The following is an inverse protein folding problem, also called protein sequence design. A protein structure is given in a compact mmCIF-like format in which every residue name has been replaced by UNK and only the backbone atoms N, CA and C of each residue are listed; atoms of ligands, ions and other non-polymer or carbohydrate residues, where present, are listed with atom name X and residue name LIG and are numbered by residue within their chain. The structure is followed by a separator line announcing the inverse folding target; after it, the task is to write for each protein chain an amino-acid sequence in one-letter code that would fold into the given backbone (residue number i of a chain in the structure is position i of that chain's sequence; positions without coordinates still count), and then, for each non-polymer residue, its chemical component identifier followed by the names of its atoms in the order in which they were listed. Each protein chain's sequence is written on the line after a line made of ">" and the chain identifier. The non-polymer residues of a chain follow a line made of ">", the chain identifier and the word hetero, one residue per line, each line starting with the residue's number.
data_IF_675609629564
#
_entry.id   IF_675609629564
#
_cell.length_a   1.000
_cell.length_b   1.000
_cell.length_c   1.000
_cell.angle_alpha   90.00
_cell.angle_beta   90.00
_cell.angle_gamma   90.00
#
_symmetry.space_group_name_H-M   'P 1'
#
loop_
_entity.id
_entity.type
_entity.pdbx_description
1 polymer ?
#
# COMPACT_ATOMS: atom_id res chain seq x y z
N UNK A 1 -0.88 28.60 -8.41
CA UNK A 1 -1.75 27.94 -7.72
C UNK A 1 -2.10 26.94 -9.01
N UNK A 2 -1.37 25.65 -8.50
CA UNK A 2 -2.04 24.10 -9.77
C UNK A 2 -3.11 23.69 -9.52
N UNK A 3 -3.63 23.51 -10.84
CA UNK A 3 -5.03 22.52 -10.53
C UNK A 3 -4.65 21.69 -10.19
N UNK A 4 -4.67 20.44 -9.38
CA UNK A 4 -4.63 19.02 -9.30
C UNK A 4 -5.57 18.60 -9.68
N UNK A 5 -5.34 18.47 -11.06
CA UNK A 5 -6.54 17.02 -11.66
C UNK A 5 -6.59 15.97 -10.26
N UNK A 6 -7.92 15.91 -10.04
CA UNK A 6 -8.24 14.53 -8.87
C UNK A 6 -8.26 13.08 -10.11
N UNK A 7 -7.16 12.22 -10.00
CA UNK A 7 -7.04 10.88 -11.06
C UNK A 7 -8.47 10.81 -11.33
N UNK A 8 -8.77 10.19 -11.62
CA UNK A 8 -10.34 10.04 -11.84
C UNK A 8 -10.15 8.52 -11.31
N UNK A 9 -10.83 8.09 -10.45
CA UNK A 9 -10.92 6.71 -9.59
C UNK A 9 -10.78 5.95 -10.62
N UNK A 10 -10.79 4.61 -10.68
CA UNK A 10 -10.74 3.46 -11.30
C UNK A 10 -11.94 3.12 -11.38
N UNK A 11 -12.66 3.30 -12.32
CA UNK A 11 -13.99 2.36 -12.27
C UNK A 11 -13.71 1.29 -12.10
N UNK A 12 -14.25 0.12 -10.97
CA UNK A 12 -14.36 -0.83 -10.65
C UNK A 12 -15.06 -1.56 -11.69
N UNK A 13 -14.21 -2.07 -12.62
CA UNK A 13 -14.67 -2.69 -13.48
C UNK A 13 -15.47 -3.99 -13.19
N UNK A 14 -16.75 -3.90 -13.70
CA UNK A 14 -17.76 -5.27 -12.99
C UNK A 14 -17.34 -6.57 -13.64
N UNK A 15 -16.68 -7.49 -12.62
CA UNK A 15 -16.37 -8.47 -13.37
C UNK A 15 -17.60 -9.10 -14.24
N UNK A 16 -18.21 -8.70 -14.08
CA UNK A 16 -20.01 -9.46 -14.81
C UNK A 16 -19.81 -9.05 -16.34
N UNK A 17 -19.51 -7.41 -16.17
CA UNK A 17 -19.29 -6.91 -17.75
C UNK A 17 -17.80 -7.69 -18.83
N UNK A 18 -16.87 -7.98 -18.01
CA UNK A 18 -16.10 -9.00 -18.66
C UNK A 18 -16.01 -10.12 -19.03
N UNK A 19 -17.44 -10.77 -17.73
CA UNK A 19 -17.68 -12.64 -18.11
C UNK A 19 -18.67 -12.41 -19.52
N UNK A 20 -19.00 -11.40 -19.86
CA UNK A 20 -20.42 -10.55 -21.10
C UNK A 20 -19.66 -10.91 -22.49
N UNK A 21 -18.82 -9.46 -22.16
CA UNK A 21 -17.74 -10.05 -23.75
C UNK A 21 -17.49 -11.05 -24.04
N UNK A 22 -16.57 -11.51 -22.99
CA UNK A 22 -15.93 -13.26 -23.23
C UNK A 22 -16.88 -14.15 -23.89
N UNK A 23 -18.13 -14.59 -23.22
CA UNK A 23 -19.16 -15.49 -23.59
C UNK A 23 -19.90 -14.84 -24.67
N UNK A 24 -20.01 -13.58 -25.46
CA UNK A 24 -20.65 -13.29 -26.74
C UNK A 24 -19.19 -13.57 -27.71
N UNK A 25 -17.80 -13.69 -27.72
CA UNK A 25 -17.45 -13.87 -28.31
C UNK A 25 -16.87 -15.51 -28.36
N UNK A 26 -17.02 -15.75 -27.53
CA UNK A 26 -17.10 -17.92 -27.23
C UNK A 26 -17.74 -18.34 -28.29
N UNK A 27 -19.55 -17.27 -28.08
CA UNK A 27 -20.89 -17.53 -28.41
C UNK A 27 -20.72 -17.11 -30.32
N UNK A 28 -20.30 -16.31 -30.72
CA UNK A 28 -20.12 -15.68 -31.86
C UNK A 28 -19.24 -16.77 -32.80
N UNK A 29 -18.03 -17.30 -31.79
CA UNK A 29 -16.81 -17.98 -32.69
C UNK A 29 -17.47 -19.45 -32.70
N UNK A 30 -18.24 -19.83 -31.55
CA UNK A 30 -18.75 -21.37 -32.00
C UNK A 30 -20.03 -21.37 -32.67
N UNK A 31 -21.36 -20.26 -33.07
CA UNK A 31 -21.80 -20.19 -33.45
C UNK A 31 -21.47 -20.11 -35.31
N UNK A 32 -20.27 -19.46 -35.75
CA UNK A 32 -19.26 -19.24 -36.60
C UNK A 32 -18.99 -20.91 -37.48
N UNK A 33 -18.20 -21.31 -36.29
CA UNK A 33 -18.28 -22.62 -36.26
C UNK A 33 -19.58 -23.76 -36.77
N UNK A 34 -20.33 -23.43 -35.94
CA UNK A 34 -21.37 -24.23 -35.95
C UNK A 34 -22.44 -24.14 -37.51
N UNK A 35 -22.17 -22.68 -37.86
CA UNK A 35 -22.38 -22.27 -39.25
C UNK A 35 -21.61 -22.96 -40.47
N UNK A 36 -20.64 -23.21 -39.85
CA UNK A 36 -19.75 -23.51 -40.86
C UNK A 36 -19.94 -25.20 -40.94
N UNK A 37 -19.72 -26.02 -40.08
CA UNK A 37 -20.26 -27.32 -39.98
C UNK A 37 -21.59 -27.63 -40.63
N UNK A 38 -22.62 -26.83 -40.30
CA UNK A 38 -24.04 -26.73 -40.91
C UNK A 38 -23.94 -26.16 -42.06
N UNK A 39 -22.87 -25.61 -42.73
CA UNK A 39 -22.42 -25.18 -44.40
C UNK A 39 -22.33 -26.62 -44.71
N UNK A 40 -21.92 -28.40 -44.38
CA UNK A 40 -22.06 -29.15 -44.95
C UNK A 40 -23.34 -29.90 -45.24
N UNK A 41 -24.28 -29.18 -44.51
CA UNK A 41 -26.01 -30.04 -44.17
C UNK A 41 -27.24 -28.69 -45.10
N UNK A 42 -26.42 -27.91 -45.97
CA UNK A 42 -27.34 -26.74 -46.77
C UNK A 42 -27.99 -27.73 -47.92
N UNK A 43 -28.62 -27.60 -48.93
CA UNK A 43 -29.20 -28.09 -50.11
C UNK A 43 -28.79 -27.75 -50.98
N UNK A 44 -28.51 -29.23 -51.95
CA UNK A 44 -27.94 -28.85 -53.40
C UNK A 44 -28.01 -28.32 -54.25
N UNK A 45 -27.78 -26.82 -54.11
CA UNK A 45 -27.72 -25.93 -54.94
C UNK A 45 -26.34 -25.60 -55.44
N UNK A 46 -25.26 -25.59 -54.59
CA UNK A 46 -24.44 -24.87 -54.63
C UNK A 46 -23.06 -26.04 -54.93
N UNK A 47 -22.78 -26.22 -55.99
CA UNK A 47 -22.83 -27.38 -57.08
C UNK A 47 -20.70 -27.75 -57.09
N UNK A 48 -20.04 -26.01 -56.46
CA UNK A 48 -18.96 -25.45 -56.19
C UNK A 48 -18.48 -26.59 -54.92
N UNK A 49 -19.33 -26.62 -54.17
CA UNK A 49 -18.77 -26.92 -52.73
C UNK A 49 -18.69 -28.30 -52.75
N UNK A 50 -19.65 -28.94 -53.17
CA UNK A 50 -19.30 -30.94 -53.68
C UNK A 50 -18.37 -31.27 -54.44
N UNK A 51 -18.08 -30.22 -55.51
CA UNK A 51 -16.95 -30.57 -56.62
C UNK A 51 -15.96 -30.19 -56.15
N UNK A 52 -15.17 -29.80 -54.98
CA UNK A 52 -14.16 -29.31 -54.59
C UNK A 52 -13.87 -29.65 -52.64
N UNK A 53 -14.40 -31.15 -52.57
CA UNK A 53 -14.07 -31.17 -51.03
C UNK A 53 -13.02 -31.22 -50.01
N UNK A 54 -12.09 -31.45 -50.81
CA UNK A 54 -10.56 -30.96 -50.60
C UNK A 54 -10.28 -29.44 -50.21
N UNK A 55 -10.90 -28.40 -51.06
CA UNK A 55 -11.03 -27.32 -50.81
C UNK A 55 -11.66 -26.51 -49.45
N UNK A 56 -12.43 -27.44 -49.33
CA UNK A 56 -13.73 -27.12 -48.49
C UNK A 56 -12.59 -27.69 -47.10
N UNK A 57 -12.38 -28.53 -46.77
CA UNK A 57 -11.98 -29.04 -45.76
C UNK A 57 -10.58 -28.42 -45.61
N UNK A 58 -9.77 -27.99 -46.21
CA UNK A 58 -8.71 -26.95 -45.97
C UNK A 58 -9.05 -25.96 -45.71
N UNK A 59 -9.99 -24.57 -46.01
CA UNK A 59 -10.74 -23.82 -45.40
C UNK A 59 -10.88 -24.17 -44.17
N UNK A 60 -11.61 -25.17 -43.60
CA UNK A 60 -12.64 -25.27 -42.63
C UNK A 60 -11.38 -25.75 -41.57
N UNK A 61 -9.93 -26.31 -41.99
CA UNK A 61 -8.88 -26.90 -41.34
C UNK A 61 -8.65 -25.22 -40.54
N UNK A 62 -8.49 -24.19 -41.58
CA UNK A 62 -7.31 -22.95 -41.83
C UNK A 62 -8.27 -21.98 -40.39
N UNK A 63 -9.53 -22.23 -40.77
CA UNK A 63 -10.02 -21.69 -39.93
C UNK A 63 -10.46 -21.85 -38.49
N UNK A 64 -10.50 -23.49 -38.55
CA UNK A 64 -10.45 -23.66 -37.47
C UNK A 64 -9.15 -24.21 -36.11
N UNK A 65 -8.45 -23.74 -37.51
CA UNK A 65 -6.68 -23.75 -36.54
C UNK A 65 -6.37 -22.31 -36.12
N UNK A 66 -7.14 -20.88 -36.95
CA UNK A 66 -7.12 -19.54 -36.09
C UNK A 66 -8.15 -19.52 -35.17
N UNK A 67 -9.34 -20.37 -35.34
CA UNK A 67 -10.05 -19.82 -33.82
C UNK A 67 -9.54 -20.69 -32.44
N UNK A 68 -9.13 -21.74 -32.68
CA UNK A 68 -8.14 -22.76 -31.89
C UNK A 68 -7.21 -21.38 -31.50
N UNK A 69 -6.29 -21.13 -31.82
CA UNK A 69 -5.08 -20.36 -32.06
C UNK A 69 -5.62 -19.05 -31.12
N UNK A 70 -6.59 -18.15 -31.08
CA UNK A 70 -7.35 -17.33 -30.52
C UNK A 70 -7.96 -17.63 -29.48
N UNK A 71 -8.62 -18.56 -29.02
CA UNK A 71 -9.14 -19.18 -28.23
C UNK A 71 -8.25 -19.57 -26.81
N UNK A 72 -6.83 -20.24 -27.56
CA UNK A 72 -5.98 -20.41 -26.66
C UNK A 72 -5.15 -19.17 -26.15
N UNK A 73 -4.86 -18.31 -26.79
CA UNK A 73 -4.23 -16.98 -26.77
C UNK A 73 -4.69 -16.45 -25.63
N UNK A 74 -5.91 -16.18 -25.84
CA UNK A 74 -6.83 -15.47 -25.00
C UNK A 74 -6.85 -16.37 -23.52
N UNK A 75 -7.20 -17.93 -23.60
CA UNK A 75 -7.17 -18.78 -22.71
C UNK A 75 -5.92 -18.50 -21.36
N UNK A 76 -4.41 -18.04 -22.37
CA UNK A 76 -3.58 -18.14 -21.79
C UNK A 76 -3.23 -16.48 -21.26
N UNK A 77 -3.76 -15.89 -22.28
CA UNK A 77 -3.79 -14.52 -21.33
C UNK A 77 -4.66 -14.20 -19.85
N UNK A 78 -5.76 -14.88 -19.92
CA UNK A 78 -6.59 -15.38 -18.89
C UNK A 78 -5.89 -15.66 -17.67
N UNK A 79 -5.50 -16.48 -17.73
CA UNK A 79 -4.71 -17.56 -16.95
C UNK A 79 -3.56 -16.65 -16.24
N UNK A 80 -2.33 -16.01 -17.46
CA UNK A 80 -1.46 -15.23 -16.62
C UNK A 80 -1.66 -14.32 -15.93
N UNK A 81 -3.19 -13.05 -16.21
CA UNK A 81 -3.71 -12.00 -15.77
C UNK A 81 -4.08 -12.59 -14.41
N UNK A 82 -4.72 -13.94 -14.12
CA UNK A 82 -5.39 -14.43 -12.97
C UNK A 82 -4.23 -14.63 -12.03
N UNK A 83 -3.21 -15.39 -12.49
CA UNK A 83 -2.42 -15.53 -11.96
C UNK A 83 -1.47 -13.94 -11.20
N UNK A 84 -0.97 -12.96 -11.96
CA UNK A 84 -0.75 -11.91 -11.86
C UNK A 84 -1.35 -11.25 -10.95
N UNK A 85 -2.71 -11.00 -10.87
CA UNK A 85 -3.52 -10.61 -9.91
C UNK A 85 -3.41 -11.10 -8.46
N UNK A 86 -3.42 -12.70 -8.53
CA UNK A 86 -3.05 -13.17 -7.20
C UNK A 86 -1.74 -12.10 -6.49
N UNK A 87 -0.45 -12.88 -7.31
CA UNK A 87 0.29 -12.13 -6.92
C UNK A 87 0.77 -10.81 -6.82
N UNK A 88 0.19 -9.71 -7.69
CA UNK A 88 -0.01 -8.68 -7.15
C UNK A 88 -0.83 -8.00 -5.76
N UNK A 89 -1.68 -8.87 -5.85
CA UNK A 89 -2.62 -9.29 -4.25
C UNK A 89 -1.51 -9.03 -3.54
N UNK A 90 -0.85 -10.20 -3.46
CA UNK A 90 0.24 -10.18 -2.43
C UNK A 90 1.20 -9.19 -2.55
N UNK A 91 1.76 -8.95 -3.63
CA UNK A 91 2.56 -8.07 -3.06
C UNK A 91 2.14 -6.78 -2.32
N UNK A 92 0.69 -5.99 -2.77
CA UNK A 92 -0.06 -4.82 -2.28
C UNK A 92 -0.67 -4.96 -0.76
N UNK A 93 -0.62 -6.32 -0.54
CA UNK A 93 -1.05 -6.81 1.26
C UNK A 93 0.84 -6.66 1.88
N UNK A 94 1.40 -6.90 1.25
CA UNK A 94 2.79 -7.06 1.93
C UNK A 94 3.43 -5.51 2.24
N UNK A 95 3.90 -4.76 1.22
CA UNK A 95 3.09 -3.34 1.39
C UNK A 95 3.00 -2.43 2.19
N UNK A 96 1.79 -2.81 2.21
CA UNK A 96 0.67 -1.96 2.83
C UNK A 96 0.87 -2.81 4.47
N UNK A 97 1.43 -3.59 4.92
CA UNK A 97 1.46 -4.14 6.10
C UNK A 97 2.87 -3.22 6.29
N UNK A 98 4.10 -3.32 5.62
CA UNK A 98 5.78 -2.93 5.73
C UNK A 98 5.19 -1.09 5.97
N UNK A 99 4.28 -0.53 5.36
CA UNK A 99 3.90 0.80 5.27
C UNK A 99 3.41 1.17 6.13
N UNK A 100 2.35 0.45 7.11
CA UNK A 100 1.58 0.36 8.12
C UNK A 100 3.00 0.57 9.27
N UNK A 101 3.76 -0.71 9.77
CA UNK A 101 4.63 -0.71 10.66
C UNK A 101 5.04 0.48 10.63
N UNK A 102 6.19 0.61 9.88
CA UNK A 102 6.51 1.76 9.61
C UNK A 102 5.82 3.46 10.41
N UNK A 103 4.69 3.43 9.68
CA UNK A 103 4.04 4.48 10.65
C UNK A 103 3.67 4.31 11.96
N UNK A 104 3.32 3.10 12.31
CA UNK A 104 3.21 2.49 13.63
C UNK A 104 4.94 3.17 14.36
N UNK A 105 5.60 2.38 14.08
CA UNK A 105 6.65 2.68 14.47
C UNK A 105 7.35 4.08 14.67
N UNK A 106 7.13 4.82 13.67
CA UNK A 106 7.66 6.10 13.94
C UNK A 106 6.83 6.60 14.91
N UNK A 107 4.70 6.85 14.95
CA UNK A 107 3.84 7.30 16.34
C UNK A 107 4.29 6.76 17.53
N UNK A 108 4.34 5.80 17.70
CA UNK A 108 4.49 4.94 19.01
C UNK A 108 5.17 5.75 19.96
N UNK A 109 6.26 6.51 20.07
CA UNK A 109 7.14 7.00 21.04
C UNK A 109 5.81 8.71 21.51
N UNK A 110 5.39 8.98 20.53
CA UNK A 110 4.61 9.85 20.73
C UNK A 110 3.26 9.82 21.77
N UNK A 111 2.39 8.58 20.82
CA UNK A 111 1.40 8.50 22.22
C UNK A 111 1.27 7.14 22.73
N UNK A 112 2.23 6.88 23.22
CA UNK A 112 2.69 5.72 24.35
C UNK A 112 2.39 4.27 23.87
N UNK A 113 2.50 3.99 22.38
CA UNK A 113 1.67 2.56 21.96
C UNK A 113 2.33 1.45 22.44
N UNK A 114 1.91 0.36 22.96
CA UNK A 114 2.54 -0.97 22.63
C UNK A 114 2.22 -1.72 21.40
N UNK A 115 3.65 -1.51 20.61
CA UNK A 115 4.01 -2.08 19.73
C UNK A 115 3.74 -3.54 19.67
N UNK A 116 4.35 -4.02 20.82
CA UNK A 116 4.93 -5.74 20.95
C UNK A 116 3.38 -6.25 21.29
N UNK A 117 1.71 -5.44 21.44
CA UNK A 117 0.63 -6.18 21.67
C UNK A 117 -0.19 -6.02 20.31
N UNK A 118 0.35 -5.75 19.94
CA UNK A 118 0.05 -5.31 17.88
C UNK A 118 1.03 -6.54 17.32
N UNK A 119 2.21 -6.83 17.61
CA UNK A 119 2.44 -7.91 16.89
C UNK A 119 3.68 -7.40 16.41
N UNK A 120 4.08 -6.05 16.26
CA UNK A 120 4.56 -4.94 15.49
C UNK A 120 6.17 -4.87 15.72
N UNK A 121 7.14 -4.97 15.09
CA UNK A 121 8.30 -5.21 15.54
C UNK A 121 8.68 -3.46 16.19
N UNK A 122 9.48 -3.29 16.91
CA UNK A 122 9.97 -1.85 17.15
C UNK A 122 11.15 -2.00 16.83
N UNK A 123 11.29 -0.87 15.77
CA UNK A 123 12.58 0.25 15.03
C UNK A 123 13.19 0.99 16.45
N UNK A 124 12.80 1.34 17.27
CA UNK A 124 13.26 2.34 18.40
C UNK A 124 14.65 1.75 18.98
N UNK A 125 14.56 0.40 19.63
CA UNK A 125 15.54 -0.35 20.02
C UNK A 125 15.18 0.02 22.17
N UNK A 126 14.02 0.52 22.46
CA UNK A 126 13.67 0.70 23.50
C UNK A 126 12.21 0.20 23.83
N UNK A 127 12.62 -0.59 24.83
CA UNK A 127 11.20 -0.97 25.64
C UNK A 127 10.10 -0.08 26.26
N UNK A 128 8.81 -0.42 26.03
CA UNK A 128 7.54 -0.27 26.56
C UNK A 128 7.66 0.54 27.74
N UNK A 129 8.29 0.08 28.48
CA UNK A 129 8.12 0.89 30.16
C UNK A 129 9.48 1.84 29.96
N UNK A 130 10.40 2.19 29.23
CA UNK A 130 11.29 2.61 29.02
C UNK A 130 10.56 3.93 27.95
N UNK A 131 9.89 3.95 27.32
CA UNK A 131 9.09 4.45 26.08
C UNK A 131 8.26 5.42 27.76
N UNK A 132 6.99 4.64 27.83
CA UNK A 132 6.03 5.32 29.16
C UNK A 132 6.77 5.99 30.12
N UNK A 133 7.52 5.52 30.54
CA UNK A 133 8.97 6.11 31.51
C UNK A 133 9.53 7.55 31.28
N UNK A 134 9.77 7.65 29.72
CA UNK A 134 10.39 9.24 29.31
C UNK A 134 8.49 9.92 29.30
N UNK A 135 7.57 9.54 28.66
CA UNK A 135 6.33 10.06 28.46
C UNK A 135 5.98 10.83 29.89
N UNK A 136 5.74 10.08 31.14
CA UNK A 136 5.40 10.68 32.39
C UNK A 136 6.37 11.96 32.80
N UNK A 137 7.71 11.37 32.75
CA UNK A 137 8.53 12.14 32.89
C UNK A 137 8.71 13.41 32.28
N UNK A 138 8.50 13.96 31.41
CA UNK A 138 7.70 14.64 30.33
C UNK A 138 6.09 15.70 30.39
N UNK A 139 5.59 14.97 31.61
CA UNK A 139 4.01 15.07 31.82
C UNK A 139 2.97 14.56 30.92
N UNK A 140 3.29 13.45 30.00
CA UNK A 140 1.80 13.29 29.50
C UNK A 140 1.63 11.95 29.15
N UNK A 141 0.14 12.04 28.99
CA UNK A 141 -0.31 10.66 29.90
C UNK A 141 -0.68 9.93 28.49
N UNK A 142 -0.33 8.34 28.59
CA UNK A 142 -0.60 7.65 28.10
C UNK A 142 -1.87 7.67 27.33
N UNK A 143 -1.88 8.12 25.95
CA UNK A 143 -3.29 7.98 25.39
C UNK A 143 -3.76 7.18 24.55
N UNK A 144 -3.15 5.94 24.65
CA UNK A 144 -3.59 4.97 23.43
C UNK A 144 -4.21 3.79 23.89
N UNK A 145 -5.21 3.69 23.47
CA UNK A 145 -6.41 1.97 23.35
C UNK A 145 -6.47 1.58 22.60
N UNK A 146 -5.53 0.06 22.39
CA UNK A 146 -4.87 -0.89 21.67
C UNK A 146 -6.29 -1.20 20.66
N UNK A 147 -7.03 -0.45 20.04
CA UNK A 147 -7.89 -1.52 19.14
C UNK A 147 -7.88 -0.98 17.47
N UNK A 148 -7.73 -0.21 16.84
CA UNK A 148 -7.42 -0.35 15.57
C UNK A 148 -5.55 -0.86 15.01
N UNK A 149 -6.32 -1.41 13.73
CA UNK A 149 -4.82 -1.78 13.09
C UNK A 149 -4.47 -0.79 12.07
N UNK A 150 -5.02 0.55 12.34
CA UNK A 150 -4.93 1.55 11.84
C UNK A 150 -4.79 2.87 12.33
N UNK A 151 -3.47 3.67 12.29
CA UNK A 151 -3.63 5.23 13.63
C UNK A 151 -3.94 6.41 12.02
N UNK A 152 -5.19 6.68 12.22
CA UNK A 152 -5.33 7.91 11.81
C UNK A 152 -5.65 9.16 12.82
N UNK A 153 -5.66 10.26 11.69
CA UNK A 153 -5.60 11.65 13.12
C UNK A 153 -4.78 11.86 14.09
N UNK A 154 -4.00 11.09 13.88
CA UNK A 154 -2.32 11.34 14.66
C UNK A 154 -1.46 12.78 14.85
N UNK A 155 -2.05 13.32 13.72
CA UNK A 155 -1.56 14.97 14.12
C UNK A 155 -2.83 15.83 14.57
N UNK A 156 -2.84 15.81 15.39
CA UNK A 156 -4.01 16.65 16.77
C UNK A 156 -3.30 17.29 17.07
N UNK A 157 -3.69 18.43 17.12
CA UNK A 157 -2.51 19.38 18.35
C UNK A 157 -2.25 18.67 19.61
N UNK A 158 -2.94 18.20 20.65
CA UNK A 158 -2.20 17.47 21.85
C UNK A 158 -0.88 16.55 21.57
N UNK A 159 -0.08 15.96 20.55
CA UNK A 159 0.59 14.81 19.76
C UNK A 159 1.74 15.69 19.52
N UNK A 160 1.39 17.04 18.94
CA UNK A 160 2.33 18.01 18.62
C UNK A 160 3.44 18.36 20.06
N UNK A 161 2.70 19.10 20.79
CA UNK A 161 3.18 19.13 22.15
C UNK A 161 4.03 18.22 22.54
N UNK A 162 3.99 16.73 22.59
CA UNK A 162 4.51 15.64 22.96
C UNK A 162 6.09 15.09 22.55
N UNK A 163 5.74 15.47 20.98
CA UNK A 163 7.04 15.45 19.66
C UNK A 163 8.22 16.81 20.66
N UNK A 164 7.10 18.07 20.53
CA UNK A 164 8.53 19.19 20.84
C UNK A 164 9.12 18.42 22.20
N UNK A 165 8.52 18.12 23.37
CA UNK A 165 8.95 18.19 24.29
C UNK A 165 9.74 16.61 24.33
N UNK A 166 9.54 15.66 23.50
CA UNK A 166 10.22 14.64 23.39
C UNK A 166 11.48 15.44 22.79
N UNK A 167 11.66 16.08 21.60
CA UNK A 167 12.82 16.41 20.65
C UNK A 167 13.44 17.58 22.16
N UNK A 168 13.44 17.64 23.40
CA UNK A 168 14.45 18.15 24.21
C UNK A 168 14.76 17.43 24.35
N UNK A 169 14.78 15.60 24.89
CA UNK A 169 15.76 14.38 24.70
C UNK A 169 16.90 14.66 23.92
N UNK A 170 17.79 14.52 24.19
CA UNK A 170 19.06 14.20 23.52
C UNK A 170 18.86 12.62 22.85
N UNK A 171 18.79 11.90 24.18
CA UNK A 171 18.51 10.23 23.73
C UNK A 171 17.42 9.65 22.77
N UNK A 172 16.17 10.67 22.77
CA UNK A 172 15.36 10.38 21.65
C UNK A 172 15.49 10.93 20.40
N UNK A 173 16.30 12.27 20.01
CA UNK A 173 16.72 12.46 19.02
C UNK A 173 17.55 11.35 18.22
N UNK A 174 18.75 10.70 19.16
CA UNK A 174 19.34 9.35 18.38
C UNK A 174 18.30 8.68 18.15
N UNK A 175 16.85 7.81 18.76
CA UNK A 175 16.10 7.35 18.78
C UNK A 175 15.70 7.53 17.25
N UNK A 176 15.60 8.55 17.07
CA UNK A 176 14.48 9.16 15.70
C UNK A 176 15.17 8.66 14.67
N UNK A 177 16.59 9.31 14.57
CA UNK A 177 17.20 9.43 13.62
C UNK A 177 17.27 7.67 13.10
N UNK A 178 18.08 6.82 14.15
CA UNK A 178 17.56 5.54 14.20
C UNK A 178 16.89 4.63 13.14
N UNK A 179 15.57 4.78 14.11
CA UNK A 179 14.07 4.86 13.65
C UNK A 179 14.02 4.83 12.16
N UNK A 180 14.10 6.32 11.88
CA UNK A 180 13.39 7.07 10.80
C UNK A 180 14.67 5.82 9.48
N UNK A 181 16.25 6.01 9.82
CA UNK A 181 16.88 5.27 8.88
C UNK A 181 16.47 3.43 8.67
N UNK A 182 16.29 3.02 9.68
CA UNK A 182 15.68 1.67 9.90
C UNK A 182 14.31 1.55 9.17
N UNK A 183 13.76 2.02 9.33
CA UNK A 183 12.47 1.93 8.84
C UNK A 183 12.38 2.51 6.85
N UNK A 184 12.82 3.57 6.72
CA UNK A 184 13.58 3.97 5.39
C UNK A 184 14.26 2.45 4.92
N UNK A 185 15.09 1.82 5.71
CA UNK A 185 15.41 0.84 4.58
C UNK A 185 14.61 -0.59 4.46
N UNK A 186 13.95 -0.65 5.44
CA UNK A 186 12.86 -2.11 5.81
C UNK A 186 11.53 -1.97 4.02
N UNK A 187 11.74 -0.62 4.22
CA UNK A 187 10.62 0.17 3.31
C UNK A 187 11.30 0.20 1.75
N UNK A 188 12.30 0.30 1.42
CA UNK A 188 13.34 0.45 0.35
C UNK A 188 13.61 -1.46 -0.12
N UNK A 189 13.78 -2.09 1.49
CA UNK A 189 13.82 -3.73 0.86
C UNK A 189 12.48 -4.12 0.37
N UNK A 190 11.37 -3.76 1.09
CA UNK A 190 10.10 -4.42 0.33
C UNK A 190 10.07 -3.71 -0.45
N UNK A 191 9.82 -2.70 -1.05
CA UNK A 191 9.83 -1.87 -2.44
C UNK A 191 10.34 -2.97 -3.19
N UNK A 192 11.91 -3.18 -3.28
CA UNK A 192 12.54 -3.53 -3.94
C UNK A 192 12.39 -5.13 -4.19
N UNK A 193 11.95 -5.91 -3.15
CA UNK A 193 11.20 -7.72 -3.89
C UNK A 193 10.28 -7.66 -4.91
N UNK A 194 9.20 -6.12 -4.23
CA UNK A 194 8.13 -6.60 -5.14
C UNK A 194 8.06 -5.78 -6.30
N UNK A 195 8.86 -4.92 -6.57
CA UNK A 195 9.22 -4.16 -7.84
C UNK A 195 8.83 -4.68 -9.17
N UNK A 196 9.60 -5.80 -9.28
CA UNK A 196 9.58 -6.93 -10.62
C UNK A 196 8.36 -7.30 -11.01
N UNK A 197 7.02 -7.58 -9.98
CA UNK A 197 5.72 -7.61 -10.10
C UNK A 197 5.23 -6.88 -10.14
N UNK A 198 5.21 -5.47 -9.62
CA UNK A 198 4.67 -4.20 -9.78
C UNK A 198 5.18 -3.64 -11.09
N UNK A 199 6.02 -4.02 -12.00
CA UNK A 199 6.55 -3.12 -12.97
C UNK A 199 5.47 -3.68 -14.16
N UNK A 200 5.28 -5.00 -14.01
CA UNK A 200 4.57 -6.26 -14.99
C UNK A 200 3.17 -5.53 -15.76
N UNK A 201 2.53 -4.07 -14.93
CA UNK A 201 1.12 -3.80 -14.68
C UNK A 201 1.09 -2.44 -14.44
N UNK A 202 1.04 -1.64 -15.47
CA UNK A 202 1.25 -0.19 -15.11
C UNK A 202 0.43 0.73 -14.52
N UNK A 203 -0.69 -0.03 -14.22
CA UNK A 203 -1.54 1.01 -12.79
C UNK A 203 -0.48 0.64 -11.36
N UNK A 204 -0.15 -0.28 -11.29
CA UNK A 204 1.08 -0.61 -10.29
C UNK A 204 2.50 0.41 -10.11
N UNK A 205 2.76 0.66 -11.45
CA UNK A 205 3.94 1.85 -11.44
C UNK A 205 3.83 2.49 -11.25
N UNK A 206 2.74 3.45 -11.00
CA UNK A 206 1.99 4.97 -9.84
C UNK A 206 2.22 4.49 -8.72
N UNK A 207 2.26 3.54 -8.86
CA UNK A 207 1.91 2.87 -6.71
C UNK A 207 3.13 2.95 -6.30
N UNK A 208 4.09 2.25 -6.60
CA UNK A 208 5.81 2.71 -6.86
C UNK A 208 6.46 4.07 -6.21
N UNK A 209 5.66 4.80 -7.72
CA UNK A 209 6.30 5.85 -7.46
C UNK A 209 5.65 6.95 -5.76
N UNK A 210 4.36 6.29 -5.75
CA UNK A 210 3.94 6.59 -4.54
C UNK A 210 4.42 6.26 -2.94
N UNK A 211 4.83 5.12 -3.37
CA UNK A 211 5.97 4.61 -1.79
C UNK A 211 7.27 5.16 -1.70
N UNK A 212 7.84 5.61 -3.14
CA UNK A 212 8.95 6.76 -3.24
C UNK A 212 8.74 8.08 -2.29
N UNK A 213 7.32 8.14 -2.40
CA UNK A 213 7.18 9.52 -1.72
C UNK A 213 7.65 9.49 -0.09
N UNK A 214 7.21 8.62 0.49
CA UNK A 214 7.74 8.06 1.78
C UNK A 214 9.30 7.64 1.91
N UNK A 215 9.66 6.80 1.03
CA UNK A 215 10.96 6.57 1.49
C UNK A 215 11.71 7.86 1.03
N UNK A 216 11.43 9.00 0.23
CA UNK A 216 12.16 10.34 -0.05
C UNK A 216 11.67 11.19 1.35
N UNK A 217 10.46 11.19 2.05
CA UNK A 217 10.67 12.02 3.01
C UNK A 217 10.89 11.06 4.24
N UNK A 218 11.00 9.87 4.37
CA UNK A 218 12.00 9.54 5.67
C UNK A 218 13.47 9.96 5.78
N UNK A 219 13.80 9.87 4.00
CA UNK A 219 15.32 10.05 4.16
C UNK A 219 15.17 11.66 4.22
N UNK A 220 14.29 12.69 4.24
CA UNK A 220 14.00 13.82 4.12
C UNK A 220 14.27 13.82 5.69
N UNK A 221 13.83 12.89 7.14
CA UNK A 221 13.50 13.54 8.43
C UNK A 221 14.94 12.98 8.84
N UNK A 222 15.97 11.87 7.94
CA UNK A 222 16.70 11.39 8.69
C UNK A 222 17.88 12.73 8.22
N UNK A 223 17.95 13.37 7.10
CA UNK A 223 18.56 14.08 6.60
C UNK A 223 18.54 15.62 7.86
N UNK A 224 17.43 15.54 7.83
CA UNK A 224 17.21 16.93 8.99
C UNK A 224 17.65 16.47 10.33
N UNK A 225 17.17 15.56 10.95
CA UNK A 225 17.80 14.77 12.39
C UNK A 225 18.88 14.60 12.76
N UNK A 226 19.77 14.12 11.42
CA UNK A 226 21.42 13.96 11.23
C UNK A 226 22.53 15.20 12.13
N UNK A 227 22.42 16.51 11.56
CA UNK A 227 22.90 17.23 12.60
C UNK A 227 22.94 17.28 14.00
N UNK A 228 22.09 17.28 14.57
CA UNK A 228 21.34 17.51 16.06
C UNK A 228 21.73 16.03 16.51
N UNK A 229 22.08 14.61 15.91
CA UNK A 229 22.20 13.58 16.18
C UNK A 229 23.52 13.59 16.19
N UNK A 230 24.56 13.84 15.36
CA UNK A 230 26.08 13.74 14.97
C UNK A 230 26.63 14.64 16.32
N UNK A 231 26.12 15.86 16.41
CA UNK A 231 26.75 16.75 18.08
C UNK A 231 26.76 15.91 19.29
N UNK A 232 25.14 15.12 19.46
CA UNK A 232 25.05 14.51 20.56
C UNK A 232 25.87 13.22 21.09
N UNK A 233 26.30 12.76 19.58
CA UNK A 233 27.42 11.76 19.63
C UNK A 233 29.15 12.48 19.91
N UNK A 234 29.23 12.86 19.32
CA UNK A 234 30.63 13.81 19.39
C UNK A 234 30.64 14.25 20.94
N UNK A 235 29.46 14.52 21.57
CA UNK A 235 29.74 15.27 22.96
C UNK A 235 29.94 13.72 23.72
N UNK A 236 28.82 13.49 23.10
CA UNK A 236 29.15 11.55 24.27
C UNK A 236 30.12 10.79 23.97
N UNK A 237 31.13 10.99 23.05
CA UNK A 237 32.23 10.72 22.69
C UNK A 237 33.43 11.37 23.59
N UNK A 238 33.13 12.59 23.24
CA UNK A 238 34.51 13.49 23.79
C UNK A 238 34.08 13.69 25.57
N UNK A 239 33.18 12.74 26.60
CA UNK A 239 32.89 13.04 27.81
C UNK A 239 33.86 13.50 29.03
N UNK A 240 35.06 13.57 28.61
CA UNK A 240 36.04 14.21 29.80
C UNK A 240 35.85 15.65 29.29
N UNK A 241 35.56 16.21 28.33
CA UNK A 241 35.53 17.98 28.36
C UNK A 241 33.82 18.48 28.12
N UNK A 242 33.24 18.02 28.09
CA UNK A 242 31.34 18.73 27.98
C UNK A 242 31.06 18.87 29.52
N UNK A 243 31.13 20.23 29.86
CA UNK A 243 30.90 20.94 30.70
C UNK A 243 28.89 21.31 30.64
N UNK A 244 28.71 20.92 29.55
CA UNK A 244 27.13 21.38 29.31
C UNK A 244 26.73 20.18 27.90
N UNK A 245 24.96 19.88 28.93
CA UNK A 245 24.56 19.31 28.18
C UNK A 245 24.29 19.56 26.58
N UNK A 246 24.69 19.25 25.45
CA UNK A 246 24.05 19.25 24.37
C UNK A 246 22.70 19.05 23.76
N UNK A 247 22.06 20.95 23.41
CA UNK A 247 20.68 21.39 23.71
C UNK A 247 20.75 21.33 21.69
N UNK A 248 19.22 20.43 21.76
CA UNK A 248 18.81 20.59 20.09
C UNK A 248 18.06 22.13 20.31
N UNK A 249 18.65 23.05 19.17
CA UNK A 249 18.21 24.54 19.33
C UNK A 249 16.30 24.64 18.92
N UNK A 250 15.94 25.29 18.94
CA UNK A 250 14.10 25.92 18.49
C UNK A 250 14.41 25.44 17.01
N UNK A 251 15.26 26.07 16.35
CA UNK A 251 14.71 26.13 14.98
C UNK A 251 14.87 24.46 14.14
N UNK A 252 16.06 23.89 15.25
CA UNK A 252 16.11 22.44 15.03
C UNK A 252 14.80 21.97 14.93
N UNK A 253 14.30 21.82 16.62
CA UNK A 253 12.92 20.94 16.57
C UNK A 253 11.93 21.40 15.86
N UNK A 254 11.72 22.21 15.64
CA UNK A 254 10.82 22.77 14.58
C UNK A 254 10.76 22.61 13.18
N UNK A 255 11.80 22.23 12.77
CA UNK A 255 12.46 21.53 11.41
C UNK A 255 12.31 20.29 11.35
N UNK A 256 12.84 19.80 12.58
CA UNK A 256 12.68 18.27 12.80
C UNK A 256 11.05 18.16 13.04
N UNK A 257 10.75 18.75 13.56
CA UNK A 257 9.07 18.16 13.89
C UNK A 257 8.17 18.38 12.49
N UNK A 258 8.39 19.48 11.90
CA UNK A 258 8.07 19.14 10.42
C UNK A 258 8.09 18.34 9.58
N UNK A 259 9.41 17.97 9.40
CA UNK A 259 9.86 16.77 8.55
C UNK A 259 8.92 15.40 9.17
N UNK A 260 9.12 15.70 10.64
CA UNK A 260 8.03 14.42 11.06
C UNK A 260 6.78 14.06 11.07
N UNK A 261 5.98 14.83 11.23
CA UNK A 261 4.59 15.21 10.53
C UNK A 261 4.79 15.57 9.34
N UNK A 262 5.13 15.68 8.00
CA UNK A 262 5.19 15.36 6.77
C UNK A 262 5.21 13.89 6.64
N UNK A 263 6.16 13.08 6.97
CA UNK A 263 6.31 11.78 6.79
C UNK A 263 4.92 11.25 7.36
N UNK A 264 4.39 11.36 8.45
CA UNK A 264 2.58 10.77 9.12
C UNK A 264 1.91 11.36 8.19
N UNK A 265 1.87 12.40 7.62
CA UNK A 265 0.74 12.63 6.45
C UNK A 265 1.04 11.94 5.77
N UNK A 266 2.34 11.92 4.86
CA UNK A 266 2.55 10.85 3.70
C UNK A 266 1.83 9.66 4.18
N UNK A 267 2.45 8.68 5.15
CA UNK A 267 2.00 7.44 5.94
C UNK A 267 0.38 7.65 5.60
N UNK A 268 -0.01 8.38 6.35
CA UNK A 268 -1.84 8.25 6.57
C UNK A 268 -2.59 8.09 5.07
N UNK A 269 -1.55 9.17 4.42
CA UNK A 269 -2.19 8.89 3.06
C UNK A 269 -2.12 7.83 2.19
N UNK A 270 -1.20 7.31 2.51
CA UNK A 270 -0.73 5.96 1.79
C UNK A 270 -1.94 4.69 1.91
N UNK A 271 -1.58 4.65 3.06
CA UNK A 271 -2.26 3.83 4.42
C UNK A 271 -4.19 3.64 3.41
N UNK A 272 -4.74 4.74 3.51
CA UNK A 272 -6.08 4.55 2.75
C UNK A 272 -6.00 4.45 1.18
N UNK A 273 -4.86 4.81 1.07
CA UNK A 273 -4.67 4.30 -0.62
C UNK A 273 -4.82 2.82 -0.78
N UNK A 274 -3.61 2.25 0.05
CA UNK A 274 -3.10 0.71 -0.05
C UNK A 274 -4.07 -0.29 0.44
N UNK A 275 -4.94 0.10 1.50
CA UNK A 275 -6.09 -0.33 2.08
C UNK A 275 -6.74 -0.94 1.18
N UNK A 276 -7.62 0.37 0.44
CA UNK A 276 -8.60 -0.29 -1.08
C UNK A 276 -7.78 -1.26 -1.79
N UNK A 277 -6.42 -1.25 -1.45
CA UNK A 277 -6.09 -2.05 -3.25
C UNK A 277 -5.60 -3.37 -2.74
N UNK A 278 -5.66 -3.65 -1.32
CA UNK A 278 -4.42 -4.75 -0.79
C UNK A 278 -5.78 -5.71 0.38
N UNK A 279 -7.22 -5.11 -0.05
CA UNK A 279 -8.31 -6.10 0.09
C UNK A 279 -8.63 -6.87 1.58
N UNK A 280 -7.79 -5.92 2.34
CA UNK A 280 -7.58 -6.53 3.65
C UNK A 280 -8.73 -6.94 4.59
N UNK A 281 -8.89 -8.28 5.19
CA UNK A 281 -9.84 -8.57 5.70
C UNK A 281 -10.79 -7.65 7.22
N UNK A 282 -9.61 -6.99 7.79
CA UNK A 282 -9.53 -6.11 8.90
C UNK A 282 -10.66 -4.75 8.32
N UNK A 283 -10.51 -4.51 7.47
CA UNK A 283 -11.12 -2.77 6.70
C UNK A 283 -12.86 -3.90 6.28
N UNK A 284 -13.06 -4.99 6.17
CA UNK A 284 -14.01 -5.52 5.81
C UNK A 284 -14.45 -5.31 7.31
N UNK A 285 -14.06 -6.15 8.34
CA UNK A 285 -14.84 -6.08 9.60
C UNK A 285 -14.44 -4.78 10.27
N UNK A 286 -13.91 -3.72 9.75
CA UNK A 286 -14.68 -2.33 9.96
C UNK A 286 -15.41 -1.58 9.39
N UNK A 287 -15.25 -1.94 7.90
CA UNK A 287 -16.89 -1.32 7.20
C UNK A 287 -17.86 -2.44 7.82
N UNK A 288 -18.10 -3.38 8.19
CA UNK A 288 -19.00 -3.80 9.08
C UNK A 288 -19.16 -3.46 10.16
N UNK A 289 -18.24 -2.96 11.71
CA UNK A 289 -18.40 -2.20 12.45
C UNK A 289 -19.52 -0.72 12.34
N UNK A 290 -18.93 -0.23 11.60
CA UNK A 290 -19.14 1.19 11.15
C UNK A 290 -21.08 1.26 10.31
N UNK A 291 -20.99 0.06 9.76
CA UNK A 291 -22.45 -0.04 9.31
C UNK A 291 -23.14 -0.35 10.03
N UNK A 292 -22.73 -1.58 10.93
CA UNK A 292 -23.34 -2.10 12.15
C UNK A 292 -23.50 -0.94 13.50
N UNK A 293 -22.93 0.28 13.87
CA UNK A 293 -23.04 0.89 14.78
C UNK A 293 -24.03 2.22 14.06
N UNK A 294 -24.36 2.44 12.75
CA UNK A 294 -25.08 3.08 12.12
C UNK A 294 -26.85 2.46 12.12
N UNK A 295 -26.86 1.40 12.70
CA UNK A 295 -27.97 0.60 12.88
C UNK A 295 -28.17 0.85 14.16
N UNK A 296 -27.60 0.91 15.37
CA UNK A 296 -28.04 0.61 16.74
C UNK A 296 -27.97 2.55 16.78
N UNK A 297 -27.57 3.07 16.38
CA UNK A 297 -27.63 4.63 16.27
C UNK A 297 -29.11 5.40 15.56
N UNK A 298 -29.85 4.22 14.91
CA UNK A 298 -31.36 5.08 14.71
C UNK A 298 -32.40 3.72 15.57
N UNK A 299 -32.14 2.95 16.71
CA UNK A 299 -32.81 2.89 17.72
C UNK A 299 -33.27 3.31 18.89
N UNK A 300 -32.36 4.16 19.16
CA UNK A 300 -32.51 4.89 20.33
C UNK A 300 -32.75 6.36 20.18
N UNK A 301 -33.67 6.49 18.87
CA UNK A 301 -34.29 7.87 18.24
C UNK A 301 -35.48 7.30 17.87
N UNK A 302 -36.21 5.95 18.44
CA UNK A 302 -37.35 6.31 18.60
C UNK A 302 -38.33 5.65 20.04
#
# INVERSE_FOLDING_TARGET
>A
MSKHETPAQPTRRDPRRRRALTTVSLGTAAALLLLLALGDFLPPGGHWWSERPMTVAALSTVVGTILIGVMLQRWMRESEAAQLERLSTVAYRGLAQQVNDAGRNLVAPVIGADLGALAVPSSWGEDLASLRGRLRRLGHAETHTPASGWWQHVTSGSHGAVLEDLLTDPEFVGLLFRSAASERRALQQATAAWAPVMLISSASTTDLGRLRFLTDSLEYLEETVRPAHVRILEASAGAEAAAEPVEVTSAERQGIAAAYWAVIRHYERLGDEFASSAALPSDELLARHVRGGRWLGRLRRG
#
